data_IF_669359774976
#
_entry.id   IF_669359774976
#
_cell.length_a   1.000
_cell.length_b   1.000
_cell.length_c   1.000
_cell.angle_alpha   90.00
_cell.angle_beta   90.00
_cell.angle_gamma   90.00
#
_symmetry.space_group_name_H-M   'P 1'
#
loop_
_entity.id
_entity.type
_entity.pdbx_description
1 polymer ?
#
# COMPACT_ATOMS: atom_id res chain seq x y z
N UNK A 1 -58.48 10.76 -27.01
CA UNK A 1 -58.61 11.76 -26.48
C UNK A 1 -57.13 12.46 -26.14
N UNK A 2 -56.91 13.28 -26.92
CA UNK A 2 -56.13 14.06 -26.68
C UNK A 2 -56.48 15.53 -25.91
N UNK A 3 -55.98 16.43 -25.37
CA UNK A 3 -54.31 17.25 -25.54
C UNK A 3 -53.58 17.70 -25.02
N UNK A 4 -52.17 18.10 -25.31
CA UNK A 4 -51.50 18.71 -24.84
C UNK A 4 -51.24 20.93 -23.90
N UNK A 5 -50.48 20.72 -23.75
CA UNK A 5 -50.18 21.99 -23.12
C UNK A 5 -48.33 22.27 -23.26
N UNK A 6 -47.89 23.34 -23.68
CA UNK A 6 -46.67 23.76 -24.59
C UNK A 6 -46.43 24.75 -23.05
N UNK A 7 -45.16 25.29 -22.73
CA UNK A 7 -44.47 26.64 -22.56
C UNK A 7 -44.34 26.30 -20.88
N UNK A 8 -42.70 26.44 -20.72
CA UNK A 8 -42.40 28.13 -20.22
C UNK A 8 -40.81 27.88 -20.45
N UNK A 9 -40.49 28.78 -21.03
CA UNK A 9 -39.05 29.43 -20.74
C UNK A 9 -38.92 30.67 -19.41
N UNK A 10 -38.46 29.96 -18.60
CA UNK A 10 -37.84 31.35 -17.42
C UNK A 10 -36.16 31.15 -16.91
N UNK A 11 -35.63 32.39 -17.89
CA UNK A 11 -34.32 32.74 -17.41
C UNK A 11 -34.19 33.35 -16.22
N UNK A 12 -33.47 32.40 -15.31
CA UNK A 12 -33.06 34.00 -14.14
C UNK A 12 -31.63 33.51 -14.28
N UNK A 13 -31.40 35.20 -14.85
CA UNK A 13 -29.53 35.89 -14.11
C UNK A 13 -29.72 36.41 -13.08
N UNK A 14 -28.94 35.76 -12.16
CA UNK A 14 -28.44 36.13 -11.18
C UNK A 14 -26.72 35.98 -11.16
N UNK A 15 -26.72 37.24 -10.84
CA UNK A 15 -24.87 37.28 -10.50
C UNK A 15 -24.47 37.39 -9.20
N UNK A 16 -23.72 36.29 -8.20
CA UNK A 16 -22.72 36.73 -7.45
C UNK A 16 -21.70 36.11 -7.27
N UNK A 17 -20.71 36.94 -7.19
CA UNK A 17 -19.08 36.42 -7.37
C UNK A 17 -18.51 35.14 -6.07
N UNK A 18 -18.11 34.18 -6.69
CA UNK A 18 -16.83 33.64 -5.70
C UNK A 18 -16.05 33.11 -7.22
N UNK A 19 -14.39 33.92 -6.45
CA UNK A 19 -13.55 33.17 -7.32
C UNK A 19 -12.95 31.50 -6.65
N UNK A 20 -12.89 30.68 -7.51
CA UNK A 20 -12.32 29.58 -7.46
C UNK A 20 -11.21 29.05 -8.35
N UNK A 21 -10.32 29.29 -8.20
CA UNK A 21 -8.96 29.18 -8.89
C UNK A 21 -9.03 27.81 -9.90
N UNK A 22 -9.31 28.18 -10.76
CA UNK A 22 -9.11 26.96 -11.57
C UNK A 22 -7.40 26.86 -11.58
N UNK A 23 -7.48 26.29 -10.42
CA UNK A 23 -6.22 24.77 -11.10
C UNK A 23 -5.95 24.19 -12.01
N UNK A 24 -5.94 24.71 -13.37
CA UNK A 24 -5.43 24.67 -14.63
C UNK A 24 -5.26 23.15 -14.51
N UNK A 25 -5.76 21.54 -14.60
CA UNK A 25 -5.02 20.61 -14.63
C UNK A 25 -4.26 20.78 -15.70
N UNK A 26 -2.61 21.11 -15.79
CA UNK A 26 -2.00 20.78 -16.59
C UNK A 26 -1.52 19.98 -17.05
N UNK A 27 -2.86 18.91 -18.05
CA UNK A 27 -2.81 18.08 -18.56
C UNK A 27 -1.48 17.85 -19.71
N UNK A 28 -0.45 17.17 -19.11
CA UNK A 28 0.60 17.14 -19.46
C UNK A 28 0.71 16.27 -20.62
N UNK A 29 1.32 16.09 -21.74
CA UNK A 29 0.97 15.47 -22.81
C UNK A 29 0.97 13.82 -22.37
N UNK A 30 0.14 13.28 -23.27
CA UNK A 30 -0.35 11.86 -23.05
C UNK A 30 0.86 11.34 -22.49
N UNK A 31 1.06 10.47 -21.81
CA UNK A 31 2.12 9.63 -21.27
C UNK A 31 1.45 8.00 -21.63
N UNK A 32 2.55 7.55 -22.48
CA UNK A 32 1.67 6.11 -23.14
C UNK A 32 2.12 5.26 -21.85
N UNK A 33 1.53 3.73 -22.30
CA UNK A 33 1.67 2.66 -21.10
C UNK A 33 3.26 2.46 -20.36
N UNK A 34 3.07 3.29 -18.95
CA UNK A 34 4.12 3.00 -18.17
C UNK A 34 4.00 1.69 -17.57
N UNK A 35 5.34 0.16 -18.46
CA UNK A 35 5.38 -0.67 -18.29
C UNK A 35 6.02 -1.21 -16.30
N UNK A 36 5.59 -1.97 -16.04
CA UNK A 36 6.14 -2.32 -14.50
C UNK A 36 7.42 -3.21 -14.69
N UNK A 37 8.33 -3.04 -13.39
CA UNK A 37 9.26 -3.63 -13.75
C UNK A 37 8.90 -5.04 -13.64
N UNK A 38 9.39 -5.18 -14.77
CA UNK A 38 9.28 -7.10 -14.97
C UNK A 38 10.00 -7.81 -13.68
N UNK A 39 11.57 -7.42 -12.94
CA UNK A 39 12.71 -8.33 -12.10
C UNK A 39 11.86 -8.04 -10.99
N UNK A 40 11.38 -7.24 -10.41
CA UNK A 40 11.07 -6.71 -8.78
C UNK A 40 9.37 -7.17 -9.09
N UNK A 41 8.98 -7.43 -10.13
CA UNK A 41 7.58 -8.34 -10.05
C UNK A 41 7.82 -9.75 -10.02
N UNK A 42 8.51 -10.41 -10.98
CA UNK A 42 8.99 -12.17 -10.56
C UNK A 42 9.56 -12.40 -9.17
N UNK A 43 10.09 -11.18 -8.40
CA UNK A 43 10.87 -11.48 -7.21
C UNK A 43 9.86 -11.41 -6.23
N UNK A 44 8.87 -10.39 -6.23
CA UNK A 44 7.43 -10.52 -5.63
C UNK A 44 6.60 -11.40 -5.45
N UNK A 45 6.70 -12.02 -6.94
CA UNK A 45 5.55 -13.27 -7.31
C UNK A 45 6.11 -14.61 -6.33
N UNK A 46 7.85 -14.75 -5.89
CA UNK A 46 8.55 -15.54 -5.04
C UNK A 46 8.10 -15.13 -3.48
N UNK A 47 8.20 -13.50 -3.20
CA UNK A 47 8.46 -13.67 -2.26
C UNK A 47 7.26 -13.49 -1.30
N UNK A 48 5.78 -13.59 -1.98
CA UNK A 48 4.98 -12.88 -1.57
C UNK A 48 4.37 -14.50 -0.81
N UNK A 49 4.24 -15.43 -1.21
CA UNK A 49 3.58 -16.71 -0.68
C UNK A 49 4.53 -17.10 0.44
N UNK A 50 5.98 -16.94 0.25
CA UNK A 50 6.92 -17.39 1.44
C UNK A 50 6.90 -16.63 2.73
N UNK A 51 6.26 -15.26 2.57
CA UNK A 51 5.57 -14.47 3.70
C UNK A 51 4.35 -14.98 4.23
N UNK A 52 3.95 -15.62 3.10
CA UNK A 52 2.46 -15.86 3.85
C UNK A 52 2.32 -17.33 4.63
N UNK A 53 3.48 -18.48 3.99
CA UNK A 53 3.52 -19.70 4.16
C UNK A 53 4.13 -19.05 5.67
N UNK A 54 5.22 -18.15 5.92
CA UNK A 54 5.53 -17.88 7.62
C UNK A 54 4.69 -17.69 8.54
N UNK A 55 3.69 -17.12 7.75
CA UNK A 55 2.44 -16.37 8.58
C UNK A 55 1.90 -17.30 9.35
N UNK A 56 1.66 -18.07 8.14
CA UNK A 56 0.21 -18.96 8.83
C UNK A 56 1.48 -20.38 9.57
N UNK A 57 3.25 -20.56 9.36
CA UNK A 57 3.89 -21.35 10.61
C UNK A 57 3.54 -20.37 11.35
N UNK A 58 4.26 -19.15 11.82
CA UNK A 58 4.57 -18.82 12.83
C UNK A 58 2.54 -18.90 14.01
N UNK A 59 1.76 -18.46 13.05
CA UNK A 59 0.31 -18.82 13.97
C UNK A 59 -0.09 -20.11 14.58
N UNK A 60 0.18 -20.91 13.64
CA UNK A 60 0.30 -22.41 13.94
C UNK A 60 1.09 -22.53 15.63
N UNK A 61 2.68 -22.33 15.44
CA UNK A 61 3.56 -21.80 16.60
C UNK A 61 2.99 -21.55 17.91
N UNK A 62 2.71 -20.29 17.77
CA UNK A 62 1.87 -18.98 18.06
C UNK A 62 0.45 -20.06 19.47
N UNK A 63 0.16 -20.54 18.50
CA UNK A 63 -1.28 -21.13 19.17
C UNK A 63 -0.90 -22.69 20.04
N UNK A 64 0.28 -23.04 19.06
CA UNK A 64 0.61 -24.19 19.67
C UNK A 64 1.07 -24.41 21.47
N UNK A 65 1.96 -22.79 21.26
CA UNK A 65 2.61 -22.45 22.39
C UNK A 65 1.61 -21.67 23.70
N UNK A 66 0.65 -21.25 23.18
CA UNK A 66 -0.42 -20.64 23.89
C UNK A 66 -1.34 -21.98 24.72
N UNK A 67 -1.08 -23.31 24.45
CA UNK A 67 -1.74 -24.44 24.70
C UNK A 67 -1.27 -24.96 25.66
N UNK A 68 0.35 -24.57 25.33
CA UNK A 68 1.29 -25.19 26.94
C UNK A 68 1.31 -24.01 27.81
N UNK A 69 0.57 -23.31 27.82
CA UNK A 69 0.46 -22.70 29.17
C UNK A 69 -0.33 -23.49 30.22
N UNK A 70 0.67 -23.79 31.69
CA UNK A 70 -0.20 -24.58 32.85
C UNK A 70 -0.83 -23.63 33.40
N UNK A 71 -1.66 -24.52 34.24
CA UNK A 71 -2.44 -23.55 35.44
C UNK A 71 -1.47 -22.63 35.95
N UNK A 72 -2.11 -21.57 36.62
CA UNK A 72 -1.65 -20.74 37.03
C UNK A 72 -0.97 -21.63 38.96
N UNK A 73 -0.52 -21.87 39.15
CA UNK A 73 0.55 -22.22 40.50
C UNK A 73 0.92 -21.75 41.14
N UNK A 74 0.81 -21.82 42.67
CA UNK A 74 1.73 -21.00 43.39
C UNK A 74 3.43 -21.37 43.94
N UNK A 75 3.97 -20.91 42.66
CA UNK A 75 5.35 -21.26 42.85
C UNK A 75 5.79 -22.40 41.44
N UNK A 76 7.08 -22.40 40.94
CA UNK A 76 7.60 -23.05 40.40
C UNK A 76 7.92 -22.40 38.74
N UNK A 77 7.65 -20.74 38.79
CA UNK A 77 7.54 -20.69 37.57
C UNK A 77 8.32 -20.05 36.51
N UNK A 78 9.62 -20.73 36.75
CA UNK A 78 10.85 -20.62 35.70
C UNK A 78 10.47 -20.94 34.58
N UNK A 79 9.66 -22.05 34.26
CA UNK A 79 8.98 -22.53 33.05
C UNK A 79 8.54 -21.52 32.73
N UNK A 80 6.92 -21.04 33.34
CA UNK A 80 6.45 -20.19 32.43
C UNK A 80 7.15 -19.12 32.02
N UNK A 81 8.05 -18.24 32.79
CA UNK A 81 8.90 -17.45 32.36
C UNK A 81 9.45 -17.20 31.74
N UNK A 82 10.12 -18.21 30.88
CA UNK A 82 10.73 -18.80 29.42
C UNK A 82 10.00 -18.93 28.52
N UNK A 83 9.01 -19.38 28.52
CA UNK A 83 7.85 -19.68 27.78
C UNK A 83 6.80 -18.39 27.46
N UNK A 84 6.89 -17.29 28.20
CA UNK A 84 6.56 -16.41 28.55
C UNK A 84 7.70 -15.62 27.13
N UNK A 85 8.48 -15.52 27.28
CA UNK A 85 9.87 -14.95 26.58
C UNK A 85 10.07 -15.39 25.35
N UNK A 86 9.64 -16.43 24.85
CA UNK A 86 9.47 -17.30 23.62
C UNK A 86 8.20 -16.43 23.43
N UNK A 87 7.27 -16.48 23.81
CA UNK A 87 5.81 -15.91 23.46
C UNK A 87 6.23 -14.59 22.57
N UNK A 88 7.18 -13.59 23.49
CA UNK A 88 7.71 -12.66 23.12
C UNK A 88 8.35 -12.26 21.87
N UNK A 89 9.23 -13.23 21.63
CA UNK A 89 9.81 -13.14 20.42
C UNK A 89 8.78 -13.87 19.41
N UNK A 90 7.81 -14.64 19.29
CA UNK A 90 6.93 -15.05 18.59
C UNK A 90 6.32 -13.87 18.19
N UNK A 91 5.48 -13.37 19.00
CA UNK A 91 4.21 -11.51 18.21
C UNK A 91 5.65 -10.26 18.37
N UNK A 92 7.12 -10.51 18.48
CA UNK A 92 7.87 -9.81 17.38
C UNK A 92 8.31 -9.92 16.48
N UNK A 93 7.97 -11.20 16.03
CA UNK A 93 8.51 -11.78 14.39
C UNK A 93 7.09 -11.74 13.70
N UNK A 94 5.81 -11.55 14.58
CA UNK A 94 4.39 -11.96 13.72
C UNK A 94 4.51 -10.17 13.15
N UNK A 95 4.79 -9.30 13.83
CA UNK A 95 5.23 -7.69 13.66
C UNK A 95 5.90 -7.16 12.46
N UNK A 96 7.14 -8.04 12.56
CA UNK A 96 7.92 -8.02 11.10
C UNK A 96 7.32 -8.32 10.27
N UNK A 97 6.90 -9.70 10.53
CA UNK A 97 6.11 -9.81 9.00
C UNK A 97 4.75 -9.42 8.20
N UNK A 98 4.37 -8.61 9.51
CA UNK A 98 3.20 -7.51 8.74
C UNK A 98 3.78 -6.53 8.19
N UNK A 99 5.30 -5.75 9.34
CA UNK A 99 6.00 -4.75 7.88
C UNK A 99 6.46 -5.18 6.83
N UNK A 100 6.47 -6.38 6.43
CA UNK A 100 7.00 -7.26 4.92
C UNK A 100 5.80 -6.98 4.14
N UNK A 101 4.80 -6.96 4.38
CA UNK A 101 3.28 -6.80 4.12
C UNK A 101 3.16 -6.12 3.65
N UNK A 102 3.09 -4.78 4.33
CA UNK A 102 3.26 -3.03 4.20
C UNK A 102 4.16 -2.71 3.40
N UNK A 103 5.39 -3.30 3.31
CA UNK A 103 6.18 -2.67 2.31
C UNK A 103 6.30 -2.75 1.00
N UNK A 104 5.68 -4.11 0.61
CA UNK A 104 5.37 -4.48 -0.48
C UNK A 104 4.46 -3.67 -1.25
N UNK A 105 2.76 -3.14 -0.41
CA UNK A 105 1.96 -1.71 -1.05
C UNK A 105 2.54 -0.82 -1.20
N UNK A 106 3.24 -0.20 -0.04
CA UNK A 106 4.25 0.69 -0.60
C UNK A 106 4.84 0.90 -1.10
N UNK A 107 5.70 0.15 -1.71
CA UNK A 107 6.78 0.01 -3.33
C UNK A 107 5.49 0.20 -4.45
N UNK A 108 4.61 0.04 -4.76
CA UNK A 108 3.34 0.15 -5.81
C UNK A 108 2.82 1.04 -5.56
N UNK A 109 2.60 1.71 -4.09
CA UNK A 109 2.04 3.26 -3.98
C UNK A 109 2.89 4.56 -4.61
N UNK A 110 4.43 4.08 -4.01
CA UNK A 110 5.14 5.21 -3.78
C UNK A 110 5.73 5.10 -5.69
N UNK A 111 5.70 3.97 -6.08
CA UNK A 111 5.67 3.89 -7.43
C UNK A 111 4.59 4.74 -8.45
N UNK A 112 3.57 4.29 -8.15
CA UNK A 112 2.95 4.85 -8.61
C UNK A 112 2.24 6.84 -8.66
N UNK A 113 3.10 7.31 -7.12
CA UNK A 113 3.25 8.65 -7.41
C UNK A 113 4.35 9.10 -8.08
N UNK A 114 5.43 8.46 -7.98
CA UNK A 114 6.41 9.23 -8.84
C UNK A 114 6.25 8.95 -10.23
N UNK A 115 5.75 7.65 -10.72
CA UNK A 115 5.26 7.65 -12.38
C UNK A 115 4.12 9.06 -12.64
N UNK A 116 3.30 9.25 -11.98
CA UNK A 116 2.49 10.25 -11.63
C UNK A 116 2.85 11.76 -11.91
N UNK A 117 4.07 11.91 -11.19
CA UNK A 117 4.99 13.27 -11.02
C UNK A 117 5.64 13.43 -12.17
N UNK A 118 5.92 12.05 -12.87
CA UNK A 118 6.85 12.10 -13.95
C UNK A 118 5.95 12.44 -15.40
N UNK A 119 4.67 11.75 -15.41
CA UNK A 119 3.98 12.62 -16.20
C UNK A 119 3.39 14.12 -16.62
N UNK A 120 3.45 14.69 -15.31
CA UNK A 120 3.09 16.19 -15.43
C UNK A 120 4.28 16.55 -15.42
N UNK A 121 5.82 16.35 -15.67
CA UNK A 121 6.75 17.28 -15.46
C UNK A 121 7.59 16.56 -16.88
N UNK A 122 7.32 16.66 -17.82
CA UNK A 122 8.16 16.12 -18.96
C UNK A 122 9.66 16.92 -19.38
N UNK A 123 9.92 18.02 -18.91
CA UNK A 123 10.73 18.85 -18.70
C UNK A 123 12.21 18.32 -18.17
N UNK A 124 11.83 17.43 -16.96
CA UNK A 124 12.23 16.95 -15.71
C UNK A 124 12.83 15.43 -16.20
N UNK A 125 13.79 15.40 -17.33
CA UNK A 125 14.66 13.81 -17.29
C UNK A 125 13.57 12.80 -17.40
N UNK A 126 13.96 12.24 -18.84
CA UNK A 126 13.05 11.43 -19.70
C UNK A 126 12.58 10.09 -18.50
N UNK A 127 10.76 10.01 -18.86
CA UNK A 127 10.63 8.89 -18.15
C UNK A 127 11.44 7.41 -17.42
N UNK A 128 12.26 7.20 -18.51
CA UNK A 128 13.30 6.07 -18.20
C UNK A 128 14.31 6.67 -17.25
N UNK A 129 14.79 8.25 -16.96
CA UNK A 129 16.02 8.04 -15.40
C UNK A 129 15.22 8.03 -14.27
N UNK A 130 13.73 8.43 -14.24
CA UNK A 130 12.90 8.63 -12.98
C UNK A 130 12.38 7.13 -12.76
N UNK A 131 12.39 6.04 -13.39
CA UNK A 131 12.31 4.75 -13.64
C UNK A 131 13.38 3.83 -12.85
N UNK A 132 14.45 4.42 -13.49
CA UNK A 132 15.54 3.97 -12.53
C UNK A 132 16.34 4.86 -11.35
N UNK A 133 15.98 5.73 -11.51
CA UNK A 133 16.08 6.11 -9.72
C UNK A 133 15.23 5.51 -8.69
N UNK A 134 14.25 5.15 -8.48
CA UNK A 134 13.43 4.01 -7.88
C UNK A 134 13.86 2.80 -7.53
N UNK A 135 14.76 2.18 -8.52
CA UNK A 135 15.52 1.37 -8.63
C UNK A 135 17.05 0.91 -7.93
N UNK A 136 17.36 2.14 -8.16
CA UNK A 136 18.99 2.09 -7.36
C UNK A 136 18.74 2.99 -5.75
N UNK A 137 17.42 3.35 -5.46
CA UNK A 137 17.32 3.42 -4.19
C UNK A 137 17.27 1.83 -3.00
N UNK A 138 16.41 1.33 -4.09
CA UNK A 138 16.54 -0.06 -3.15
C UNK A 138 17.60 -1.00 -3.10
N UNK A 139 18.62 -0.63 -3.73
CA UNK A 139 20.21 -1.01 -3.76
C UNK A 139 21.14 -0.93 -2.73
N UNK A 140 20.46 0.42 -1.90
CA UNK A 140 21.48 1.14 -0.77
C UNK A 140 21.25 0.97 0.59
N UNK A 141 20.00 0.11 0.96
CA UNK A 141 19.47 -0.29 1.84
C UNK A 141 19.69 -1.67 1.98
#
# INVERSE_FOLDING_TARGET
MPPVLLMQKEAKKGKKDKDDDKEEEDSGPPCGPICINERVESLLQEVKPQIQTLKEKLNTVSMWMQLQIPKVEDGNNFGVAVQEKVFELLTATRTKIEGFQTQISKYYSERGDAVAKASKQPHVVSILRCVICLHRHLRMN
#
